data_IF_474265319338
#
_entry.id   IF_474265319338
#
_cell.length_a   1.000
_cell.length_b   1.000
_cell.length_c   1.000
_cell.angle_alpha   90.00
_cell.angle_beta   90.00
_cell.angle_gamma   90.00
#
_symmetry.space_group_name_H-M   'P 1'
#
loop_
_entity.id
_entity.type
_entity.pdbx_description
1 polymer ?
#
# COMPACT_ATOMS: atom_id res chain seq x y z
N UNK A 1 -10.27 -10.76 -6.43
CA UNK A 1 -9.79 -11.13 -4.56
C UNK A 1 -10.01 -12.82 -4.08
N UNK A 2 -11.44 -12.73 -4.28
CA UNK A 2 -11.84 -14.03 -3.58
C UNK A 2 -11.53 -15.19 -4.78
N UNK A 3 -11.57 -15.04 -6.56
CA UNK A 3 -11.12 -15.73 -6.98
C UNK A 3 -9.13 -16.43 -6.56
N UNK A 4 -8.97 -15.66 -6.43
CA UNK A 4 -7.17 -15.97 -5.56
C UNK A 4 -6.76 -16.15 -3.96
N UNK A 5 -7.80 -16.12 -3.79
CA UNK A 5 -7.55 -15.92 -1.75
C UNK A 5 -6.62 -14.90 -1.67
N UNK A 6 -6.39 -14.37 -2.37
CA UNK A 6 -5.06 -13.03 -1.53
C UNK A 6 -6.43 -11.85 -1.66
N UNK A 7 -6.50 -11.57 -0.40
CA UNK A 7 -6.91 -10.31 0.00
C UNK A 7 -6.22 -9.07 -0.38
N UNK A 8 -4.52 -8.87 -0.94
CA UNK A 8 -4.20 -8.19 -1.61
C UNK A 8 -3.98 -7.69 -2.70
N UNK A 9 -4.92 -8.78 -3.59
CA UNK A 9 -5.18 -9.01 -5.02
C UNK A 9 -5.96 -7.83 -5.32
N UNK A 10 -6.23 -6.46 -5.31
CA UNK A 10 -6.81 -5.14 -5.88
C UNK A 10 -6.58 -4.98 -7.29
N UNK A 11 -7.29 -4.61 -7.60
CA UNK A 11 -6.45 -3.98 -9.29
C UNK A 11 -5.83 -3.33 -9.30
N UNK A 12 -5.78 -2.43 -8.58
CA UNK A 12 -4.55 -1.41 -8.47
C UNK A 12 -2.97 -2.10 -8.34
N UNK A 13 -3.05 -2.88 -6.97
CA UNK A 13 -1.63 -3.52 -6.78
C UNK A 13 -1.58 -5.11 -7.95
N UNK A 14 -2.80 -5.25 -8.71
CA UNK A 14 -2.86 -6.42 -9.66
C UNK A 14 -2.48 -5.57 -11.13
N UNK A 15 -2.57 -4.52 -11.18
CA UNK A 15 -1.87 -3.99 -12.81
C UNK A 15 -0.95 -3.37 -12.16
N UNK A 16 -0.15 -2.95 -11.40
CA UNK A 16 1.43 -1.84 -10.34
C UNK A 16 2.12 -3.43 -10.59
N UNK A 17 1.82 -4.92 -10.23
CA UNK A 17 2.84 -6.28 -10.03
C UNK A 17 2.79 -6.55 -11.56
N UNK A 18 1.60 -6.33 -12.61
CA UNK A 18 1.82 -6.77 -13.95
C UNK A 18 2.88 -5.77 -14.73
N UNK A 19 2.78 -4.26 -14.59
CA UNK A 19 3.41 -3.36 -14.83
C UNK A 19 4.94 -3.67 -14.72
N UNK A 20 5.28 -3.62 -13.63
CA UNK A 20 7.02 -3.73 -12.83
C UNK A 20 7.23 -5.36 -13.46
N UNK A 21 6.92 -6.25 -13.56
CA UNK A 21 7.13 -7.81 -14.04
C UNK A 21 7.29 -7.63 -15.83
N UNK A 22 6.78 -7.04 -16.12
CA UNK A 22 6.51 -6.54 -17.86
C UNK A 22 7.56 -5.86 -18.11
N UNK A 23 7.89 -4.49 -17.19
CA UNK A 23 9.16 -3.27 -17.62
C UNK A 23 10.37 -4.22 -16.88
N UNK A 24 10.73 -5.31 -15.92
CA UNK A 24 11.60 -5.44 -15.09
C UNK A 24 12.14 -4.52 -14.26
N UNK A 25 11.30 -3.78 -13.72
CA UNK A 25 11.56 -3.12 -13.08
C UNK A 25 10.52 -3.04 -11.52
N UNK A 26 11.23 -2.82 -10.23
CA UNK A 26 10.01 -2.60 -9.44
C UNK A 26 9.54 -0.98 -8.73
N UNK A 27 9.85 -0.06 -9.81
CA UNK A 27 9.56 1.21 -9.75
C UNK A 27 8.58 1.53 -11.25
N UNK A 28 7.73 2.32 -11.35
CA UNK A 28 6.97 3.20 -12.86
C UNK A 28 7.08 4.64 -12.98
N UNK A 29 8.22 5.31 -12.74
CA UNK A 29 8.81 6.49 -12.95
C UNK A 29 7.91 6.56 -14.12
N UNK A 30 7.07 8.24 -14.32
CA UNK A 30 6.45 8.92 -15.38
C UNK A 30 4.93 7.64 -15.72
N UNK A 31 4.46 6.61 -14.88
CA UNK A 31 3.28 5.90 -15.06
C UNK A 31 2.32 7.15 -14.88
N UNK A 32 1.17 6.80 -15.28
CA UNK A 32 -0.18 6.80 -14.92
C UNK A 32 -1.29 5.57 -14.77
N UNK A 33 -1.54 5.96 -13.95
CA UNK A 33 -2.68 4.53 -13.43
C UNK A 33 -4.06 5.33 -13.32
N UNK A 34 -4.65 4.32 -14.27
CA UNK A 34 -6.33 4.53 -14.36
C UNK A 34 -6.97 3.40 -13.58
N UNK A 35 -8.11 4.22 -12.46
CA UNK A 35 -8.68 3.41 -11.16
C UNK A 35 -9.66 3.14 -11.73
N UNK A 36 -11.01 2.38 -11.51
CA UNK A 36 -12.47 2.19 -10.84
C UNK A 36 -12.77 3.11 -10.33
N UNK A 37 -12.22 3.24 -8.91
CA UNK A 37 -12.59 3.67 -7.57
C UNK A 37 -11.33 4.46 -7.09
N UNK A 38 -11.44 5.30 -6.26
CA UNK A 38 -10.15 6.15 -5.28
C UNK A 38 -9.41 5.05 -4.94
N UNK A 39 -8.02 4.81 -4.74
CA UNK A 39 -7.29 3.74 -3.89
C UNK A 39 -7.64 3.93 -2.45
N UNK A 40 -7.64 2.57 -2.38
CA UNK A 40 -7.77 2.00 -0.42
C UNK A 40 -6.39 2.21 -0.01
N UNK A 41 -6.18 2.48 1.12
CA UNK A 41 -4.96 3.18 2.10
C UNK A 41 -3.89 1.92 1.57
N UNK A 42 -3.54 0.41 1.52
CA UNK A 42 -3.06 -0.27 0.95
C UNK A 42 -2.58 0.06 -0.95
N UNK A 43 -3.77 0.60 -1.79
CA UNK A 43 -3.21 0.53 -2.54
C UNK A 43 -2.84 1.94 -2.93
N UNK A 44 -3.14 2.66 -2.24
CA UNK A 44 -2.73 4.10 -2.15
C UNK A 44 -0.78 3.92 -1.86
N UNK A 45 -0.58 3.49 -0.81
CA UNK A 45 0.65 2.93 -0.48
C UNK A 45 1.43 2.47 -1.29
N UNK A 46 0.75 1.48 -2.16
CA UNK A 46 1.55 1.09 -3.49
C UNK A 46 1.70 1.82 -4.68
N UNK A 47 0.79 2.99 -5.14
CA UNK A 47 1.06 3.78 -5.73
C UNK A 47 2.43 4.66 -5.54
N UNK A 48 2.62 5.29 -4.13
CA UNK A 48 3.56 5.99 -3.93
C UNK A 48 4.87 4.98 -3.93
N UNK A 49 5.04 3.70 -3.30
CA UNK A 49 6.16 2.51 -3.49
C UNK A 49 6.68 2.75 -4.80
N UNK A 50 5.27 2.41 -5.89
CA UNK A 50 5.84 2.22 -7.39
C UNK A 50 6.28 3.52 -8.06
N UNK A 51 6.35 5.15 -7.36
CA UNK A 51 6.66 5.69 -7.92
C UNK A 51 5.78 6.35 -8.94
N UNK A 52 4.99 5.96 -9.27
CA UNK A 52 3.84 6.21 -9.95
C UNK A 52 3.06 7.79 -10.29
N UNK A 53 2.96 8.60 -11.75
CA UNK A 53 3.37 9.80 -11.59
C UNK A 53 1.63 10.56 -11.26
N UNK A 54 0.58 9.63 -11.25
CA UNK A 54 -0.78 10.50 -11.45
C UNK A 54 -1.56 9.39 -11.49
N UNK A 55 -2.93 9.35 -10.30
CA UNK A 55 -3.82 8.39 -10.76
C UNK A 55 -5.18 9.43 -11.07
N UNK A 56 -5.90 8.02 -11.85
CA UNK A 56 -7.29 8.86 -12.33
C UNK A 56 -8.15 7.94 -11.69
N UNK A 57 -9.31 8.00 -10.88
CA UNK A 57 -10.12 7.87 -10.97
C UNK A 57 -11.77 7.98 -11.06
N UNK A 58 -12.53 7.19 -10.64
CA UNK A 58 -13.92 7.41 -11.17
C UNK A 58 -14.96 7.45 -9.75
N UNK A 59 -15.11 6.24 -8.97
CA UNK A 59 -15.54 6.32 -8.17
C UNK A 59 -15.01 6.52 -7.05
N UNK A 60 -15.41 7.11 -6.15
CA UNK A 60 -14.38 7.75 -4.72
C UNK A 60 -14.86 6.72 -3.47
N UNK A 61 -14.01 6.99 -3.02
CA UNK A 61 -13.93 5.85 -1.75
C UNK A 61 -15.27 6.13 -0.19
N UNK A 62 -16.21 7.30 -0.54
CA UNK A 62 -17.27 7.02 0.16
C UNK A 62 -18.81 6.48 -0.62
N UNK A 63 -18.54 6.28 -2.02
CA UNK A 63 -18.95 5.53 -2.75
C UNK A 63 -19.12 4.01 -2.75
N UNK A 64 -17.47 3.96 -2.58
CA UNK A 64 -17.50 2.22 -2.28
C UNK A 64 -17.65 2.20 -0.65
N UNK A 65 -17.70 3.23 0.32
CA UNK A 65 -18.10 2.57 1.60
C UNK A 65 -19.49 2.48 1.85
N UNK A 66 -20.25 3.05 0.75
CA UNK A 66 -22.19 3.02 0.75
C UNK A 66 -22.45 1.76 0.27
N UNK A 67 -21.25 1.26 -0.28
CA UNK A 67 -22.12 -0.21 -0.80
C UNK A 67 -21.25 -1.65 0.26
N UNK A 68 -20.85 -0.91 0.93
CA UNK A 68 -20.24 -2.27 2.27
C UNK A 68 -18.86 -2.76 1.92
N UNK A 69 -17.66 -1.50 1.26
CA UNK A 69 -16.63 -2.02 1.00
C UNK A 69 -15.80 -0.80 2.68
N UNK A 70 -14.47 -1.07 3.25
CA UNK A 70 -14.27 -1.22 4.11
C UNK A 70 -13.08 0.20 3.76
N UNK A 71 -12.70 0.70 2.78
CA UNK A 71 -12.01 1.47 2.09
C UNK A 71 -11.83 2.65 3.36
N UNK A 72 -13.32 3.43 3.33
CA UNK A 72 -13.12 4.44 4.42
C UNK A 72 -12.60 4.51 5.57
N UNK A 73 -13.26 2.69 6.27
CA UNK A 73 -12.60 2.81 7.49
C UNK A 73 -11.56 2.47 7.71
N UNK A 74 -10.61 1.75 7.11
CA UNK A 74 -9.28 1.99 7.08
C UNK A 74 -8.19 3.32 6.75
N UNK A 75 -8.91 4.55 6.17
CA UNK A 75 -8.42 4.96 6.18
C UNK A 75 -8.69 6.13 7.45
N UNK A 76 -9.92 5.60 8.38
CA UNK A 76 -10.03 6.28 9.44
C UNK A 76 -9.56 5.67 10.54
N UNK A 77 -8.79 4.38 10.43
CA UNK A 77 -7.77 4.31 11.62
C UNK A 77 -6.31 4.53 11.73
N UNK A 78 -6.20 4.74 10.38
CA UNK A 78 -4.60 5.44 9.92
C UNK A 78 -4.35 6.50 10.97
N UNK A 79 -4.83 8.12 11.27
CA UNK A 79 -4.67 8.70 12.10
C UNK A 79 -4.29 8.40 13.54
N UNK A 80 -5.18 7.10 13.97
CA UNK A 80 -5.18 6.62 15.13
C UNK A 80 -3.76 6.10 15.66
N UNK A 81 -3.43 6.33 17.30
CA UNK A 81 -2.47 5.58 17.95
C UNK A 81 -2.59 4.07 17.63
N UNK A 82 -1.36 3.51 17.67
CA UNK A 82 -1.59 1.81 17.45
C UNK A 82 -2.42 1.37 18.77
N UNK A 83 -2.47 1.79 19.97
CA UNK A 83 -3.45 1.11 20.96
C UNK A 83 -4.92 1.38 20.48
N UNK A 84 -5.22 2.57 20.26
CA UNK A 84 -6.68 2.89 19.88
C UNK A 84 -7.42 2.30 18.56
N UNK A 85 -6.45 1.41 17.92
CA UNK A 85 -6.77 1.02 16.62
C UNK A 85 -8.03 0.15 16.88
N UNK A 86 -8.80 -0.62 15.90
CA UNK A 86 -9.75 -1.79 15.77
C UNK A 86 -9.06 -2.79 15.86
N UNK A 87 -7.91 -3.21 15.16
CA UNK A 87 -7.11 -3.87 15.27
C UNK A 87 -6.11 -3.73 16.28
N UNK A 88 -5.52 -4.98 17.22
CA UNK A 88 -4.75 -4.67 18.59
C UNK A 88 -3.73 -4.65 17.60
N UNK A 89 -2.97 -3.57 18.02
CA UNK A 89 -0.80 -3.40 17.61
C UNK A 89 -0.42 -3.28 19.08
N UNK A 90 0.24 -3.94 19.04
CA UNK A 90 1.32 -4.38 20.67
C UNK A 90 2.60 -4.05 20.18
N UNK A 91 3.89 -2.93 20.60
CA UNK A 91 5.13 -2.99 20.30
C UNK A 91 6.05 -3.44 21.31
N UNK A 92 6.30 -4.71 21.01
CA UNK A 92 7.08 -5.62 22.20
C UNK A 92 8.49 -5.00 22.64
N UNK A 93 8.92 -3.38 21.55
CA UNK A 93 10.14 -2.65 22.02
C UNK A 93 11.11 -3.69 22.01
N UNK A 94 11.83 -4.37 21.23
CA UNK A 94 13.20 -5.09 21.02
C UNK A 94 14.30 -4.17 21.01
N UNK A 95 15.76 -4.84 21.54
CA UNK A 95 17.07 -3.95 21.18
C UNK A 95 17.02 -4.71 19.84
N UNK A 96 16.77 -5.86 19.60
CA UNK A 96 16.99 -6.79 18.46
C UNK A 96 16.66 -6.14 17.16
N UNK A 97 15.13 -5.50 17.19
CA UNK A 97 14.68 -4.99 16.10
C UNK A 97 15.38 -3.83 15.74
N UNK A 98 15.93 -2.86 16.93
CA UNK A 98 16.86 -1.41 16.46
C UNK A 98 18.40 -1.99 15.48
N UNK A 99 18.34 -3.06 15.81
CA UNK A 99 19.81 -3.83 15.48
C UNK A 99 19.53 -4.09 13.51
N UNK A 100 18.68 -4.35 13.52
CA UNK A 100 17.92 -4.61 11.90
C UNK A 100 18.11 -3.45 11.07
N UNK A 101 17.75 -2.17 11.81
CA UNK A 101 17.64 -0.56 11.16
C UNK A 101 19.19 -0.26 11.07
N UNK A 102 19.63 -0.87 11.83
CA UNK A 102 21.22 -0.14 12.00
C UNK A 102 21.95 -1.46 10.75
N UNK A 103 21.89 -2.42 10.90
CA UNK A 103 22.50 -3.55 9.64
C UNK A 103 22.11 -2.67 8.45
N UNK A 104 20.38 -2.66 8.14
CA UNK A 104 20.59 -1.69 7.00
C UNK A 104 21.26 -0.43 6.84
N UNK A 105 21.31 0.54 7.85
CA UNK A 105 22.05 1.73 7.63
C UNK A 105 23.27 1.54 7.21
N UNK A 106 23.94 0.73 7.86
CA UNK A 106 25.40 -0.17 7.62
C UNK A 106 26.07 -0.67 5.87
N UNK A 107 24.48 -1.03 5.72
CA UNK A 107 25.05 -1.73 4.13
C UNK A 107 25.31 -1.43 3.12
N UNK A 108 26.42 -1.13 2.63
CA UNK A 108 26.83 -0.13 1.25
C UNK A 108 25.99 -0.56 0.50
N UNK A 109 25.66 -1.58 -0.25
CA UNK A 109 24.87 -2.03 -1.50
C UNK A 109 23.57 -1.43 -1.46
N UNK A 110 23.06 -1.05 -0.13
CA UNK A 110 21.96 -0.71 -0.11
C UNK A 110 20.33 0.07 -1.03
N UNK A 111 19.84 -0.34 -1.85
CA UNK A 111 18.69 0.44 -2.39
C UNK A 111 17.74 1.06 -1.88
N UNK A 112 17.42 2.13 -2.04
CA UNK A 112 16.71 3.22 -1.70
C UNK A 112 15.55 2.88 -2.20
N UNK A 113 13.89 3.20 -1.30
CA UNK A 113 12.94 2.71 -2.04
C UNK A 113 12.11 4.46 -2.06
#
# INVERSE_FOLDING_TARGET
>A
MTSTNDPTAHAEVKAIRMACKEMGQFHLPGAVLYSSCEPCPMCLAAVYWANISAVYYAATRDEAAAIGFNDKFIYDEIPLDPEDRSIRFVNLKSESAAKLFEAWRLKEDRRAY
#
